data_IF_260208073441
#
_entry.id   IF_260208073441
#
_cell.length_a   1.000
_cell.length_b   1.000
_cell.length_c   1.000
_cell.angle_alpha   90.00
_cell.angle_beta   90.00
_cell.angle_gamma   90.00
#
_symmetry.space_group_name_H-M   'P 1'
#
loop_
_entity.id
_entity.type
_entity.pdbx_description
1 polymer ?
#
# COMPACT_ATOMS: atom_id res chain seq x y z
N UNK A 1 0.78 14.68 -0.33
CA UNK A 1 0.16 13.37 0.10
C UNK A 1 -1.27 13.69 -1.41
N UNK A 2 -1.72 12.73 -2.13
CA UNK A 2 -3.08 12.87 -2.29
C UNK A 2 -4.27 12.52 -1.90
N UNK A 3 -4.76 13.81 -1.89
CA UNK A 3 -6.46 14.01 -1.25
C UNK A 3 -7.21 13.02 -1.75
N UNK A 4 -7.42 11.87 -0.49
CA UNK A 4 -8.34 10.84 -0.60
C UNK A 4 -9.89 11.25 -0.47
N UNK A 5 -10.49 10.63 -1.35
CA UNK A 5 -12.19 10.94 -0.76
C UNK A 5 -12.36 9.96 0.64
N UNK A 6 -12.95 11.03 1.52
CA UNK A 6 -13.01 10.85 2.73
C UNK A 6 -13.99 10.05 2.57
N UNK A 7 -15.08 9.45 2.42
CA UNK A 7 -16.01 8.56 1.96
C UNK A 7 -15.59 7.14 1.59
N UNK A 8 -14.58 7.17 0.46
CA UNK A 8 -14.56 6.02 -0.58
C UNK A 8 -12.95 5.27 0.19
N UNK A 9 -12.29 6.75 0.68
CA UNK A 9 -10.46 6.36 1.29
C UNK A 9 -9.74 5.63 -0.48
N UNK A 10 -10.93 5.91 -1.66
CA UNK A 10 -9.75 5.67 -3.00
C UNK A 10 -9.33 6.89 -3.33
N UNK A 11 -8.61 6.44 -4.45
CA UNK A 11 -7.84 7.09 -4.91
C UNK A 11 -8.04 7.60 -6.25
N UNK A 12 -8.76 8.96 -6.29
CA UNK A 12 -9.41 9.66 -7.16
C UNK A 12 -8.33 9.58 -8.58
N UNK A 13 -8.89 8.51 -10.29
CA UNK A 13 -7.90 8.84 -11.17
C UNK A 13 -7.47 10.27 -11.67
N UNK A 14 -8.78 11.29 -11.72
CA UNK A 14 -8.36 12.73 -11.62
C UNK A 14 -7.07 12.91 -10.37
N UNK A 15 -7.40 12.66 -9.22
CA UNK A 15 -6.31 13.29 -8.37
C UNK A 15 -4.94 12.28 -8.60
N UNK A 16 -4.81 11.19 -9.44
CA UNK A 16 -3.58 11.05 -9.69
C UNK A 16 -3.27 11.55 -10.60
N UNK A 17 -4.21 12.35 -11.95
CA UNK A 17 -3.65 13.00 -13.02
C UNK A 17 -3.11 14.29 -12.64
N UNK A 18 -3.41 14.81 -11.58
CA UNK A 18 -3.25 16.45 -11.11
C UNK A 18 -2.14 15.90 -10.45
N UNK A 19 -1.75 14.89 -9.73
CA UNK A 19 -0.60 14.95 -9.16
C UNK A 19 0.72 14.55 -10.10
N UNK A 20 0.86 13.86 -10.99
CA UNK A 20 1.28 13.75 -12.41
C UNK A 20 1.81 14.88 -13.44
N UNK A 21 0.63 15.52 -13.82
CA UNK A 21 0.96 16.79 -14.37
C UNK A 21 1.84 17.60 -13.60
N UNK A 22 1.22 18.14 -12.11
CA UNK A 22 1.88 18.80 -11.21
C UNK A 22 3.43 18.59 -11.12
N UNK A 23 4.48 17.49 -11.30
CA UNK A 23 5.25 16.79 -11.07
C UNK A 23 5.88 16.94 -11.94
N UNK A 24 5.51 17.04 -13.29
CA UNK A 24 5.90 17.65 -14.97
C UNK A 24 6.16 19.34 -14.77
N UNK A 25 5.50 19.82 -14.05
CA UNK A 25 5.59 21.19 -14.02
C UNK A 25 4.81 22.17 -15.27
N UNK A 26 3.64 21.25 -15.87
CA UNK A 26 3.15 21.63 -16.80
C UNK A 26 1.66 22.60 -16.64
N UNK A 27 1.52 22.68 -15.25
CA UNK A 27 0.46 23.57 -14.32
C UNK A 27 1.41 24.58 -14.08
N UNK A 28 2.76 25.07 -13.82
CA UNK A 28 3.44 26.01 -13.35
C UNK A 28 3.30 27.10 -13.99
N UNK A 29 2.94 28.26 -13.61
CA UNK A 29 1.88 29.28 -13.84
C UNK A 29 1.02 29.91 -14.66
N UNK A 30 -0.11 28.47 -14.16
CA UNK A 30 -1.40 28.66 -14.52
C UNK A 30 -2.30 29.46 -13.45
N UNK A 31 -2.86 30.57 -13.83
CA UNK A 31 -3.73 31.45 -12.97
C UNK A 31 -4.39 30.83 -12.27
N UNK A 32 -5.37 29.71 -12.90
CA UNK A 32 -6.37 28.23 -12.53
C UNK A 32 -5.71 26.66 -12.83
N UNK A 33 -4.52 26.12 -11.97
CA UNK A 33 -4.33 25.08 -12.45
C UNK A 33 -4.96 23.96 -11.91
N UNK A 34 -6.09 24.27 -11.21
CA UNK A 34 -7.23 23.43 -11.10
C UNK A 34 -7.68 22.64 -12.67
N UNK A 35 -8.63 24.08 -13.21
CA UNK A 35 -9.31 23.75 -14.49
C UNK A 35 -8.39 23.72 -15.54
N UNK A 36 -7.20 24.29 -15.56
CA UNK A 36 -6.57 23.49 -16.50
C UNK A 36 -6.20 22.15 -16.62
N UNK A 37 -5.74 21.47 -15.43
CA UNK A 37 -5.57 20.11 -15.38
C UNK A 37 -6.94 19.42 -15.48
N UNK A 38 -8.05 19.88 -15.29
CA UNK A 38 -8.96 19.04 -15.92
C UNK A 38 -9.60 19.34 -17.23
N UNK A 39 -9.30 20.16 -17.99
CA UNK A 39 -9.13 20.66 -18.96
C UNK A 39 -8.40 19.57 -20.14
N UNK A 40 -7.27 19.66 -19.56
CA UNK A 40 -6.52 18.32 -19.93
C UNK A 40 -6.66 16.82 -19.34
N UNK A 41 -7.52 16.42 -18.50
CA UNK A 41 -7.72 15.23 -18.50
C UNK A 41 -9.13 14.91 -18.78
N UNK A 42 -10.02 15.95 -19.63
CA UNK A 42 -10.99 15.87 -20.51
C UNK A 42 -10.43 15.22 -21.91
N UNK A 43 -9.56 16.26 -22.10
CA UNK A 43 -8.90 15.55 -23.73
C UNK A 43 -7.95 14.14 -23.84
N UNK A 44 -7.91 13.57 -22.91
CA UNK A 44 -7.37 12.32 -22.60
C UNK A 44 -7.78 11.56 -23.22
N UNK A 45 -6.89 10.65 -24.20
CA UNK A 45 -7.79 9.21 -24.73
C UNK A 45 -8.26 8.15 -24.02
N UNK A 46 -9.45 7.46 -24.43
CA UNK A 46 -9.88 6.66 -23.27
C UNK A 46 -8.53 5.46 -23.01
N UNK A 47 -7.69 5.30 -23.90
CA UNK A 47 -6.80 4.48 -23.82
C UNK A 47 -5.59 4.77 -22.11
N UNK A 48 -5.35 6.28 -22.11
CA UNK A 48 -4.40 7.06 -20.78
C UNK A 48 -5.56 6.58 -19.68
N UNK A 49 -7.09 7.35 -20.27
CA UNK A 49 -8.20 6.92 -18.79
C UNK A 49 -8.00 5.96 -18.26
N UNK A 50 -8.39 5.16 -18.80
CA UNK A 50 -8.31 3.48 -19.05
C UNK A 50 -6.69 3.14 -17.48
N UNK A 51 -5.49 3.25 -18.60
CA UNK A 51 -4.08 3.51 -17.32
C UNK A 51 -4.44 3.86 -16.36
N UNK A 52 -4.47 5.04 -16.20
CA UNK A 52 -4.83 5.81 -15.01
C UNK A 52 -5.69 5.47 -13.85
N UNK A 53 -7.06 5.06 -14.48
CA UNK A 53 -7.70 4.20 -13.67
C UNK A 53 -7.25 3.03 -13.13
N UNK A 54 -6.59 2.16 -13.65
CA UNK A 54 -5.91 1.38 -13.11
C UNK A 54 -4.64 1.52 -12.55
N UNK A 55 -3.92 2.33 -12.58
CA UNK A 55 -2.94 2.74 -11.45
C UNK A 55 -3.81 3.49 -10.45
N UNK A 56 -4.92 3.82 -10.46
CA UNK A 56 -5.38 4.17 -9.42
C UNK A 56 -6.17 3.14 -7.97
N UNK A 57 -6.65 2.39 -8.85
CA UNK A 57 -7.20 1.06 -8.30
C UNK A 57 -6.21 0.14 -7.66
N UNK A 58 -4.82 0.02 -8.45
CA UNK A 58 -3.03 -0.37 -7.80
C UNK A 58 -3.16 -0.13 -6.05
N UNK A 59 -3.05 1.54 -6.72
CA UNK A 59 -2.56 2.52 -5.07
C UNK A 59 -3.97 2.71 -4.29
N UNK A 60 -4.79 2.20 -4.66
CA UNK A 60 -6.18 2.45 -3.47
C UNK A 60 -5.97 1.28 -2.53
N UNK A 61 -6.23 1.51 -1.29
CA UNK A 61 -6.19 0.78 -0.32
C UNK A 61 -6.32 -1.21 -0.61
N UNK A 62 -5.68 -1.75 -0.66
CA UNK A 62 -5.94 -3.07 -1.03
C UNK A 62 -6.83 -3.85 0.36
N UNK A 63 -6.04 -3.53 1.57
CA UNK A 63 -6.65 -3.96 3.03
C UNK A 63 -8.04 -3.76 3.19
N UNK A 64 -8.47 -2.07 2.47
CA UNK A 64 -9.61 -1.96 3.10
C UNK A 64 -10.36 -2.30 1.96
N UNK A 65 -10.59 -2.76 0.74
CA UNK A 65 -10.83 -3.45 -0.26
C UNK A 65 -11.41 -4.96 0.07
N UNK A 66 -10.50 -5.62 0.50
CA UNK A 66 -10.30 -6.69 1.50
C UNK A 66 -11.28 -6.67 2.15
N UNK A 67 -11.20 -5.37 3.83
CA UNK A 67 -12.06 -5.66 4.87
C UNK A 67 -13.77 -5.48 4.13
N UNK A 68 -14.04 -4.58 3.26
CA UNK A 68 -15.30 -4.55 2.59
C UNK A 68 -15.94 -5.76 2.03
N UNK A 69 -14.71 -6.45 1.25
CA UNK A 69 -15.38 -7.49 0.26
C UNK A 69 -15.79 -8.60 1.93
N UNK A 70 -15.42 -8.97 2.97
CA UNK A 70 -15.37 -9.67 3.93
C UNK A 70 -16.63 -9.44 4.49
N UNK A 71 -16.56 -8.21 5.20
CA UNK A 71 -17.78 -7.26 5.90
C UNK A 71 -18.90 -7.48 5.16
N UNK A 72 -19.25 -7.54 3.22
CA UNK A 72 -20.30 -7.77 2.89
C UNK A 72 -21.02 -9.10 2.81
N UNK A 73 -19.79 -9.88 2.66
CA UNK A 73 -19.95 -11.41 2.69
C UNK A 73 -20.51 -11.93 4.29
N UNK A 74 -19.88 -11.37 4.94
CA UNK A 74 -20.54 -11.63 7.06
C UNK A 74 -22.01 -10.92 6.71
N UNK A 75 -22.16 -9.74 6.48
CA UNK A 75 -23.50 -9.23 6.33
C UNK A 75 -24.34 -10.04 6.21
N UNK A 76 -24.14 -10.83 5.26
CA UNK A 76 -25.04 -11.35 4.43
C UNK A 76 -25.39 -12.94 4.85
N UNK A 77 -24.64 -13.06 5.81
CA UNK A 77 -24.88 -14.38 6.15
C UNK A 77 -25.48 -14.55 7.69
N UNK A 78 -25.05 -12.94 8.14
CA UNK A 78 -25.59 -13.01 10.05
C UNK A 78 -26.98 -12.39 10.03
N UNK A 79 -27.64 -12.81 8.90
CA UNK A 79 -29.21 -11.40 8.71
C UNK A 79 -29.32 -11.88 10.32
N UNK A 80 -29.45 -13.17 11.49
CA UNK A 80 -30.47 -13.15 12.13
C UNK A 80 -29.68 -12.06 13.33
N UNK A 81 -29.01 -11.88 13.27
CA UNK A 81 -28.36 -11.02 14.39
C UNK A 81 -28.66 -9.46 14.57
N UNK A 82 -28.74 -8.77 15.57
CA UNK A 82 -28.71 -7.15 15.67
C UNK A 82 -27.50 -6.65 14.81
N UNK A 83 -27.74 -5.49 14.30
CA UNK A 83 -26.84 -4.71 13.61
C UNK A 83 -24.89 -4.34 14.25
N UNK A 84 -25.28 -4.16 15.45
CA UNK A 84 -24.16 -3.98 16.17
C UNK A 84 -23.33 -4.97 16.57
N UNK A 85 -24.18 -6.37 17.22
CA UNK A 85 -23.24 -7.32 16.84
C UNK A 85 -22.68 -8.12 16.05
N UNK A 86 -23.52 -7.86 14.55
CA UNK A 86 -22.59 -7.90 13.06
C UNK A 86 -21.39 -7.42 13.28
N UNK A 87 -21.58 -5.98 13.09
CA UNK A 87 -20.14 -5.44 13.04
C UNK A 87 -19.09 -5.53 14.12
N UNK A 88 -19.05 -5.80 15.48
CA UNK A 88 -18.20 -6.61 16.32
C UNK A 88 -17.79 -7.76 15.65
N UNK A 89 -18.63 -9.19 15.02
CA UNK A 89 -17.94 -10.14 15.14
C UNK A 89 -17.22 -9.91 13.52
N UNK A 90 -17.42 -8.92 12.38
CA UNK A 90 -16.88 -8.54 11.47
C UNK A 90 -15.42 -8.07 11.78
N UNK A 91 -15.37 -7.12 13.09
CA UNK A 91 -13.95 -6.74 13.45
C UNK A 91 -13.32 -7.94 14.26
N UNK A 92 -13.83 -8.44 14.98
CA UNK A 92 -13.37 -9.55 15.84
C UNK A 92 -12.75 -10.48 14.59
N UNK A 93 -13.64 -11.28 13.68
CA UNK A 93 -12.86 -11.86 12.52
C UNK A 93 -11.73 -11.14 11.50
N UNK A 94 -11.66 -9.79 11.63
CA UNK A 94 -10.64 -9.10 10.82
C UNK A 94 -9.30 -9.12 11.43
N UNK A 95 -9.05 -8.75 12.40
CA UNK A 95 -8.65 -8.73 13.84
C UNK A 95 -7.91 -10.19 13.82
N UNK A 96 -8.24 -11.53 13.92
CA UNK A 96 -8.06 -12.00 14.06
C UNK A 96 -7.36 -13.04 12.44
N UNK A 97 -7.81 -12.79 11.30
CA UNK A 97 -7.26 -13.35 10.02
C UNK A 97 -5.96 -12.10 9.82
N UNK A 98 -5.46 -10.68 10.20
CA UNK A 98 -4.74 -9.88 9.95
C UNK A 98 -3.68 -10.68 11.03
N UNK A 99 -3.74 -11.03 12.23
CA UNK A 99 -2.77 -11.14 13.28
C UNK A 99 -2.33 -12.87 13.13
N UNK A 100 -3.21 -13.74 12.40
CA UNK A 100 -2.59 -14.80 11.88
C UNK A 100 -1.80 -14.67 10.32
N UNK A 101 -1.68 -13.36 9.53
CA UNK A 101 -1.32 -13.51 8.83
C UNK A 101 -0.06 -13.10 8.78
N UNK A 102 0.19 -12.23 10.09
CA UNK A 102 1.79 -11.40 10.54
C UNK A 102 2.38 -12.40 11.20
N UNK A 103 1.68 -13.54 11.59
CA UNK A 103 2.35 -14.78 12.04
C UNK A 103 2.97 -15.91 10.85
N UNK A 104 3.22 -15.39 9.75
CA UNK A 104 3.65 -16.35 9.09
C UNK A 104 5.31 -15.94 8.80
N UNK A 105 6.44 -16.50 9.50
CA UNK A 105 7.71 -16.32 9.22
C UNK A 105 7.90 -17.12 8.11
N UNK A 106 8.26 -16.32 6.93
CA UNK A 106 8.88 -16.79 6.07
C UNK A 106 10.49 -17.79 6.56
N UNK A 107 10.07 -18.94 6.82
CA UNK A 107 11.72 -19.72 6.86
C UNK A 107 12.38 -19.43 5.93
N UNK A 108 13.28 -18.70 7.07
CA UNK A 108 14.45 -17.89 6.05
C UNK A 108 15.48 -18.65 6.39
N UNK A 109 15.96 -19.98 5.24
CA UNK A 109 16.93 -20.61 5.06
C UNK A 109 17.81 -19.63 5.33
N UNK A 110 18.76 -20.22 6.16
CA UNK A 110 20.23 -19.49 6.71
C UNK A 110 20.66 -19.41 5.60
N UNK A 111 20.73 -18.00 4.74
CA UNK A 111 21.82 -18.11 3.80
C UNK A 111 23.07 -17.96 3.81
N UNK A 112 23.89 -19.24 3.65
CA UNK A 112 24.80 -19.37 3.43
C UNK A 112 26.33 -18.40 3.39
N UNK A 113 25.51 -16.92 2.92
CA UNK A 113 26.50 -15.96 3.79
C UNK A 113 26.94 -15.57 4.90
N UNK A 114 25.92 -15.56 5.87
CA UNK A 114 26.52 -15.80 6.81
C UNK A 114 27.64 -15.82 7.80
N UNK A 115 28.06 -17.22 7.32
CA UNK A 115 29.08 -18.17 7.81
C UNK A 115 30.75 -17.64 7.64
N UNK A 116 30.59 -16.98 6.33
CA UNK A 116 32.16 -16.18 6.08
C UNK A 116 32.50 -14.65 6.60
N UNK A 117 31.69 -14.14 7.44
CA UNK A 117 32.05 -12.93 8.04
C UNK A 117 32.75 -13.30 9.02
N UNK A 118 31.88 -14.68 10.02
CA UNK A 118 32.58 -15.26 11.18
C UNK A 118 34.05 -14.94 11.21
N UNK A 119 34.62 -15.86 10.39
CA UNK A 119 35.88 -16.18 10.47
C UNK A 119 36.71 -15.11 10.13
N UNK A 120 36.42 -13.85 9.63
CA UNK A 120 37.68 -12.76 9.56
C UNK A 120 38.27 -12.20 10.61
N UNK A 121 37.49 -12.03 11.51
CA UNK A 121 37.56 -11.66 12.99
C UNK A 121 38.06 -12.48 13.91
N UNK A 122 38.33 -13.90 13.29
CA UNK A 122 39.14 -14.47 14.72
C UNK A 122 40.80 -14.59 13.79
N UNK A 123 40.88 -14.36 12.60
CA UNK A 123 42.45 -14.18 12.10
C UNK A 123 42.93 -12.95 12.25
N UNK A 124 42.46 -11.66 13.05
CA UNK A 124 43.26 -10.53 13.13
C UNK A 124 44.10 -10.61 14.66
N UNK A 125 43.89 -11.56 15.39
CA UNK A 125 44.38 -12.04 16.78
C UNK A 125 45.98 -12.55 17.00
N UNK A 126 46.56 -12.97 15.80
CA UNK A 126 47.45 -13.75 16.11
C UNK A 126 48.77 -13.03 15.30
N UNK A 127 48.78 -11.82 14.91
CA UNK A 127 49.93 -11.01 14.32
C UNK A 127 50.24 -10.00 15.51
N UNK A 128 50.87 -10.58 16.42
CA UNK A 128 51.70 -9.32 17.14
C UNK A 128 52.35 -10.33 18.64
N UNK A 129 53.61 -10.91 17.52
CA UNK A 129 54.46 -11.32 18.57
C UNK A 129 55.16 -10.24 19.84
N UNK A 130 55.60 -10.78 20.69
CA UNK A 130 56.08 -10.00 21.94
C UNK A 130 57.51 -9.11 21.66
N UNK A 131 57.42 -7.82 21.67
CA UNK A 131 58.87 -7.33 21.66
C UNK A 131 59.49 -7.12 23.13
N UNK A 132 60.57 -8.25 23.66
CA UNK A 132 61.04 -8.09 24.55
C UNK A 132 61.75 -9.21 24.38
#
# INVERSE_FOLDING_TARGET
MLRRSHVLLRVSPFALFVQDVGKTGKLKGAKNACETAAKMYWKLSPAEKSALTRRAKKKTFPLQEAYQRMAKRKMRRLRDMPISKRQEHIRAKWTSMRGSQASKPTNTVPSAKAKVKATRKAGKKIAKGPRK
#
